data_IF_382318253169
#
_entry.id   IF_382318253169
#
_cell.length_a   1.000
_cell.length_b   1.000
_cell.length_c   1.000
_cell.angle_alpha   90.00
_cell.angle_beta   90.00
_cell.angle_gamma   90.00
#
_symmetry.space_group_name_H-M   'P 1'
#
loop_
_entity.id
_entity.type
_entity.pdbx_description
1 polymer ?
#
# COMPACT_ATOMS: atom_id res chain seq x y z
N UNK A 1 -7.21 -12.75 -10.99
CA UNK A 1 -6.72 -11.81 -9.96
C UNK A 1 -5.39 -11.97 -9.63
N UNK A 2 -4.23 -11.58 -9.03
CA UNK A 2 -3.19 -11.98 -8.85
C UNK A 2 -3.28 -11.92 -7.00
N UNK A 3 -1.76 -12.60 -6.82
CA UNK A 3 -1.70 -12.82 -4.94
C UNK A 3 -1.18 -11.77 -4.49
N UNK A 4 -0.27 -11.32 -5.11
CA UNK A 4 0.76 -10.22 -4.51
C UNK A 4 0.74 -8.62 -5.62
N UNK A 5 1.45 -7.76 -5.06
CA UNK A 5 1.48 -6.71 -5.56
C UNK A 5 0.23 -5.65 -5.61
N UNK A 6 -0.53 -5.66 -4.86
CA UNK A 6 -1.34 -5.18 -4.05
C UNK A 6 -1.67 -3.59 -4.36
N UNK A 7 -2.31 -2.71 -5.24
CA UNK A 7 -1.97 -1.88 -5.65
C UNK A 7 -3.25 -1.33 -6.72
N UNK A 8 -4.53 -0.37 -5.16
CA UNK A 8 -5.70 -0.09 -6.39
C UNK A 8 -5.98 1.40 -6.15
N UNK A 9 -6.43 1.75 -7.32
CA UNK A 9 -6.41 3.27 -7.62
C UNK A 9 -8.24 3.58 -7.36
N UNK A 10 -8.07 4.67 -6.49
CA UNK A 10 -9.22 5.17 -6.04
C UNK A 10 -9.32 6.50 -6.44
N UNK A 11 -10.43 7.03 -7.01
CA UNK A 11 -10.75 8.39 -7.50
C UNK A 11 -12.03 8.96 -6.92
N UNK A 12 -11.74 10.28 -6.45
CA UNK A 12 -12.37 10.74 -4.88
C UNK A 12 -12.51 12.02 -5.36
N UNK A 13 -13.95 12.68 -5.95
CA UNK A 13 -14.01 13.74 -6.80
C UNK A 13 -12.66 13.86 -7.78
N UNK A 14 -11.55 14.98 -7.48
CA UNK A 14 -10.43 15.13 -7.76
C UNK A 14 -9.13 14.60 -7.72
N UNK A 15 -9.21 13.82 -6.45
CA UNK A 15 -8.32 13.22 -5.74
C UNK A 15 -8.02 12.12 -6.27
N UNK A 16 -7.02 11.69 -6.49
CA UNK A 16 -6.18 10.27 -6.73
C UNK A 16 -5.66 9.63 -5.20
N UNK A 17 -6.24 8.37 -5.22
CA UNK A 17 -5.83 8.08 -4.00
C UNK A 17 -5.20 6.44 -3.73
N UNK A 18 -4.23 5.55 -3.94
CA UNK A 18 -3.41 4.58 -4.05
C UNK A 18 -3.79 3.81 -2.27
N UNK A 19 -4.91 2.50 -2.89
CA UNK A 19 -4.64 2.09 -1.40
C UNK A 19 -3.62 0.77 -1.72
N UNK A 20 -2.50 1.25 -0.88
CA UNK A 20 -1.24 0.19 -1.04
C UNK A 20 -0.44 0.63 -2.12
N UNK A 21 0.66 -0.06 -2.44
CA UNK A 21 1.66 0.23 -3.72
C UNK A 21 3.14 -0.84 -3.53
N UNK A 22 2.60 -2.04 -3.53
CA UNK A 22 3.16 -2.93 -3.89
C UNK A 22 3.64 -3.95 -4.51
N UNK A 23 4.76 -4.75 -4.55
CA UNK A 23 5.79 -5.28 -5.25
C UNK A 23 4.95 -6.61 -6.13
N UNK A 24 4.45 -6.82 -7.20
CA UNK A 24 4.66 -8.44 -7.63
C UNK A 24 5.97 -8.87 -7.28
N UNK A 25 5.42 -10.54 -6.74
CA UNK A 25 6.37 -11.46 -6.52
C UNK A 25 5.82 -13.18 -6.94
N UNK A 26 7.27 -13.92 -7.45
CA UNK A 26 7.03 -15.15 -8.03
C UNK A 26 6.83 -14.62 -9.43
N UNK A 27 5.63 -15.47 -9.44
CA UNK A 27 4.92 -15.71 -11.03
C UNK A 27 4.44 -14.83 -11.42
N UNK A 28 3.56 -13.81 -10.89
CA UNK A 28 3.34 -12.33 -10.95
C UNK A 28 3.74 -11.43 -11.56
N UNK A 29 5.41 -11.22 -10.88
CA UNK A 29 5.98 -10.92 -10.83
C UNK A 29 7.48 -11.14 -12.84
N UNK A 30 7.01 -12.03 -12.85
CA UNK A 30 7.31 -12.83 -14.44
C UNK A 30 6.02 -12.11 -15.30
N UNK A 31 5.45 -12.40 -15.17
CA UNK A 31 4.27 -12.02 -16.16
C UNK A 31 3.79 -10.32 -16.06
N UNK A 32 4.09 -9.73 -15.29
CA UNK A 32 3.84 -8.29 -15.31
C UNK A 32 5.03 -7.45 -15.10
N UNK A 33 5.67 -7.57 -14.12
CA UNK A 33 6.92 -6.75 -14.03
C UNK A 33 6.86 -5.78 -12.88
N UNK A 34 7.81 -4.64 -12.13
CA UNK A 34 7.77 -3.98 -11.30
C UNK A 34 7.88 -2.58 -12.17
N UNK A 35 8.48 -2.46 -13.05
CA UNK A 35 8.69 -1.84 -13.80
C UNK A 35 7.82 -0.39 -13.27
N UNK A 36 6.85 -0.72 -13.64
CA UNK A 36 5.70 0.50 -14.47
C UNK A 36 4.34 0.21 -13.78
N UNK A 37 4.14 1.62 -13.79
CA UNK A 37 2.79 1.67 -13.32
C UNK A 37 1.43 2.19 -14.60
N UNK A 38 0.40 1.66 -14.08
CA UNK A 38 -0.93 2.04 -15.01
C UNK A 38 -1.72 3.27 -15.36
N UNK A 39 -1.03 4.32 -14.19
CA UNK A 39 -1.26 5.46 -13.88
C UNK A 39 -0.27 6.65 -13.84
N UNK A 40 -0.25 7.70 -13.99
CA UNK A 40 0.90 8.46 -13.98
C UNK A 40 1.45 8.81 -12.37
N UNK A 41 2.86 8.29 -11.86
CA UNK A 41 3.13 8.66 -10.66
C UNK A 41 2.50 9.99 -9.90
N UNK A 42 3.08 11.33 -11.09
CA UNK A 42 2.92 12.47 -10.42
C UNK A 42 1.65 12.81 -10.12
N UNK A 43 0.15 12.38 -10.83
CA UNK A 43 -0.90 12.18 -10.40
C UNK A 43 -1.83 11.81 -9.77
N UNK A 44 -0.55 11.26 -8.25
CA UNK A 44 -1.41 10.63 -7.09
C UNK A 44 -1.36 11.57 -6.14
N UNK A 45 -2.11 11.61 -5.25
CA UNK A 45 -2.27 12.96 -4.37
C UNK A 45 -1.93 12.16 -3.09
N UNK A 46 -2.42 10.86 -2.43
CA UNK A 46 -2.33 9.63 -1.51
C UNK A 46 -1.75 8.88 -1.74
N UNK A 47 -1.21 8.05 -0.67
CA UNK A 47 -1.17 6.78 -0.90
C UNK A 47 -1.87 6.21 0.92
N UNK A 48 -2.63 5.01 1.02
CA UNK A 48 -3.24 4.83 1.91
C UNK A 48 -2.63 3.14 2.26
N UNK A 49 -1.73 3.02 3.36
CA UNK A 49 -0.75 2.03 3.38
C UNK A 49 -1.42 0.94 4.14
N UNK A 50 -1.89 -0.10 4.17
CA UNK A 50 -2.37 -0.61 5.47
C UNK A 50 -1.46 -1.70 6.11
N UNK A 51 -0.23 -1.71 5.10
CA UNK A 51 0.84 -2.15 6.18
C UNK A 51 2.28 -2.68 5.36
N UNK A 52 3.47 -2.86 6.03
CA UNK A 52 4.94 -2.65 5.72
C UNK A 52 5.05 -3.84 5.02
N UNK A 53 4.49 -5.08 4.88
CA UNK A 53 4.89 -5.65 3.71
C UNK A 53 5.35 -5.81 1.82
N UNK A 54 6.43 -6.15 1.70
CA UNK A 54 6.63 -5.33 0.08
C UNK A 54 5.77 -5.23 -0.65
N UNK A 55 4.70 -6.37 -1.01
CA UNK A 55 3.63 -6.78 -1.55
C UNK A 55 2.55 -6.32 -1.66
N UNK A 56 2.89 -4.85 -0.74
CA UNK A 56 1.74 -3.56 -0.28
C UNK A 56 2.59 -2.79 -0.58
N UNK A 57 3.83 -2.80 0.27
CA UNK A 57 4.74 -1.09 0.12
C UNK A 57 5.66 -0.84 -0.91
N UNK A 58 6.78 -2.35 -1.22
CA UNK A 58 7.43 -2.20 -1.75
C UNK A 58 7.95 -1.29 -2.90
N UNK A 59 6.42 -1.10 -3.77
CA UNK A 59 6.77 -0.10 -5.50
C UNK A 59 6.49 1.68 -4.55
N UNK A 60 6.50 1.88 -3.21
CA UNK A 60 6.41 3.31 -2.64
C UNK A 60 7.82 3.90 -3.46
N UNK A 61 8.76 3.20 -2.99
CA UNK A 61 9.97 3.93 -3.35
C UNK A 61 10.30 4.38 -5.31
N UNK A 62 9.71 3.31 -5.75
CA UNK A 62 9.88 3.66 -7.16
C UNK A 62 8.52 4.37 -7.79
N UNK A 63 7.62 4.40 -6.53
CA UNK A 63 6.68 6.11 -7.33
C UNK A 63 6.92 7.10 -6.82
N UNK A 64 7.97 7.11 -5.71
CA UNK A 64 8.66 8.39 -5.51
C UNK A 64 9.67 8.90 -6.48
N UNK A 65 10.96 7.65 -7.07
CA UNK A 65 11.35 7.89 -7.81
C UNK A 65 10.68 8.26 -9.62
N UNK A 66 10.05 7.93 -9.62
CA UNK A 66 8.90 8.74 -10.69
C UNK A 66 7.95 9.60 -10.64
N UNK A 67 8.16 10.70 -9.43
CA UNK A 67 7.61 11.96 -9.66
C UNK A 67 6.73 12.03 -8.95
N UNK A 68 6.20 10.92 -8.02
CA UNK A 68 5.29 10.98 -6.73
C UNK A 68 5.53 12.11 -5.61
N UNK A 69 4.54 13.02 -5.45
CA UNK A 69 4.86 14.28 -4.60
C UNK A 69 4.09 14.12 -2.95
N UNK A 70 3.04 13.39 -3.45
CA UNK A 70 1.89 13.46 -2.91
C UNK A 70 2.59 12.73 -1.12
N UNK A 71 1.41 12.27 -0.36
CA UNK A 71 1.63 11.57 1.01
C UNK A 71 1.45 10.34 1.09
N UNK A 72 2.15 9.57 2.19
CA UNK A 72 1.96 8.20 2.69
C UNK A 72 1.57 7.97 3.69
N UNK A 73 0.23 7.58 3.83
CA UNK A 73 -0.63 8.11 5.16
C UNK A 73 -0.88 6.72 5.35
N UNK A 74 0.05 6.39 6.95
CA UNK A 74 0.04 4.89 7.24
C UNK A 74 -0.57 4.53 9.17
N UNK A 75 -0.23 3.22 9.81
CA UNK A 75 0.17 3.60 11.22
C UNK A 75 1.47 4.20 11.28
N UNK A 76 1.66 4.57 12.84
CA UNK A 76 3.13 4.54 13.81
C UNK A 76 3.94 3.54 13.24
N UNK A 77 3.42 2.37 13.80
CA UNK A 77 3.84 1.04 13.72
C UNK A 77 4.75 0.63 11.84
N UNK A 78 3.38 0.70 11.02
CA UNK A 78 4.06 0.62 9.36
C UNK A 78 4.57 1.61 9.28
N UNK A 79 5.02 2.49 9.94
CA UNK A 79 5.94 3.61 9.55
C UNK A 79 7.77 3.57 10.04
N UNK A 80 7.30 2.58 11.17
CA UNK A 80 8.89 2.57 11.86
C UNK A 80 9.19 1.13 11.24
N UNK A 81 8.50 0.16 10.21
CA UNK A 81 8.69 -1.16 9.38
C UNK A 81 9.17 -0.67 8.35
N UNK A 82 8.26 0.11 7.38
CA UNK A 82 8.60 0.74 6.40
C UNK A 82 10.19 1.35 6.45
N UNK A 83 10.05 2.13 7.13
CA UNK A 83 11.62 2.22 7.04
C UNK A 83 13.01 1.60 7.18
N UNK A 84 12.66 0.30 7.86
CA UNK A 84 13.75 -1.04 7.42
C UNK A 84 13.79 -1.36 6.50
N UNK A 85 12.77 -2.24 6.12
CA UNK A 85 11.68 -2.87 5.22
C UNK A 85 12.54 -2.36 3.55
N UNK A 86 11.80 -1.54 3.26
CA UNK A 86 12.16 -0.58 2.24
C UNK A 86 13.73 -0.39 1.97
N UNK A 87 14.29 0.14 2.75
CA UNK A 87 15.91 -0.13 2.64
C UNK A 87 16.54 -0.97 2.26
N UNK A 88 16.16 -1.76 3.28
CA UNK A 88 17.01 -3.28 2.86
C UNK A 88 16.26 -3.91 1.68
N UNK A 89 15.18 -3.76 1.01
CA UNK A 89 14.74 -4.34 -0.13
C UNK A 89 15.60 -3.42 -1.04
N UNK A 90 15.75 -2.11 -1.17
CA UNK A 90 16.52 -1.19 -2.08
C UNK A 90 18.06 -2.04 -1.85
N UNK A 91 18.33 -2.34 -1.14
CA UNK A 91 19.95 -2.91 -0.84
C UNK A 91 19.59 -4.65 -1.74
N UNK A 92 18.68 -5.29 -1.79
CA UNK A 92 18.48 -6.67 -2.31
C UNK A 92 18.47 -6.17 -3.62
N UNK A 93 17.71 -5.15 -4.35
CA UNK A 93 17.47 -4.97 -5.87
C UNK A 93 18.80 -4.82 -6.28
N UNK A 94 19.29 -3.64 -5.74
CA UNK A 94 20.89 -3.07 -5.81
C UNK A 94 21.72 -4.35 -6.05
N UNK A 95 22.08 -5.46 -5.18
CA UNK A 95 23.05 -6.35 -5.27
C UNK A 95 22.36 -7.85 -6.53
N UNK A 96 21.42 -7.53 -6.45
CA UNK A 96 20.36 -8.59 -7.94
C UNK A 96 20.83 -7.93 -8.80
N UNK A 97 20.80 -6.66 -9.31
CA UNK A 97 20.82 -6.18 -10.19
C UNK A 97 22.62 -6.06 -10.75
N UNK A 98 23.66 -5.85 -9.92
CA UNK A 98 25.22 -6.05 -9.82
C UNK A 98 25.61 -7.86 -10.54
N UNK A 99 24.28 -8.47 -9.94
CA UNK A 99 24.63 -10.39 -9.99
C UNK A 99 24.57 -10.02 -11.70
N UNK A 100 23.03 -10.12 -12.14
CA UNK A 100 22.60 -9.79 -13.50
C UNK A 100 23.59 -9.14 -14.52
N UNK A 101 24.19 -8.13 -13.88
CA UNK A 101 24.98 -7.14 -14.29
C UNK A 101 26.32 -7.54 -15.09
N UNK A 102 27.04 -8.88 -13.92
CA UNK A 102 28.45 -9.34 -14.21
C UNK A 102 28.23 -10.55 -15.09
N UNK A 103 26.86 -11.39 -15.11
CA UNK A 103 26.47 -12.10 -16.58
C UNK A 103 26.76 -11.17 -17.62
N UNK A 104 25.89 -9.92 -17.71
CA UNK A 104 25.33 -9.50 -18.86
C UNK A 104 26.58 -8.74 -19.55
N UNK A 105 27.68 -8.38 -18.53
CA UNK A 105 28.86 -7.60 -19.68
C UNK A 105 29.62 -8.43 -20.27
N UNK A 106 30.23 -9.76 -19.35
CA UNK A 106 30.40 -11.02 -20.26
C UNK A 106 29.87 -11.36 -21.72
N UNK A 107 28.36 -10.79 -22.23
CA UNK A 107 28.17 -11.49 -23.21
C UNK A 107 27.95 -10.13 -23.91
N UNK A 108 28.64 -9.03 -23.57
CA UNK A 108 28.24 -7.58 -24.47
C UNK A 108 26.75 -6.95 -24.02
N UNK A 109 26.22 -7.22 -23.18
CA UNK A 109 24.61 -6.61 -23.31
C UNK A 109 24.94 -5.60 -22.13
N UNK A 110 23.95 -4.56 -22.46
CA UNK A 110 23.85 -3.48 -22.02
C UNK A 110 23.42 -4.07 -20.10
N UNK A 111 23.65 -3.21 -19.35
CA UNK A 111 23.77 -3.14 -17.83
C UNK A 111 21.99 -2.73 -17.44
N UNK A 112 21.66 -3.87 -16.50
CA UNK A 112 20.37 -3.13 -15.60
C UNK A 112 20.57 -2.13 -14.57
N UNK A 113 19.71 -1.06 -14.02
CA UNK A 113 19.72 -0.44 -13.18
C UNK A 113 18.68 -1.50 -12.50
N UNK A 114 18.65 -0.91 -10.95
CA UNK A 114 17.34 -1.44 -9.61
C UNK A 114 16.14 -0.92 -9.92
N UNK A 115 15.47 -1.25 -9.54
CA UNK A 115 13.94 -0.91 -9.26
C UNK A 115 14.60 0.93 -9.09
N UNK A 116 15.14 0.66 -7.59
CA UNK A 116 15.19 1.95 -6.89
C UNK A 116 16.24 1.02 -6.16
N UNK A 117 17.17 2.22 -5.33
CA UNK A 117 17.95 1.85 -4.13
C UNK A 117 17.62 2.20 -2.75
N UNK A 118 18.76 1.84 -2.04
CA UNK A 118 18.27 1.61 -0.56
C UNK A 118 18.15 3.19 -0.22
N UNK A 119 19.46 4.02 -0.83
CA UNK A 119 18.95 5.53 -0.77
C UNK A 119 18.13 6.12 -1.55
N UNK A 120 17.33 5.76 -2.61
CA UNK A 120 15.81 5.88 -2.78
C UNK A 120 14.76 6.20 -2.15
N UNK A 121 14.92 4.46 -1.30
CA UNK A 121 13.98 4.51 -0.59
C UNK A 121 14.04 5.05 0.94
N UNK A 122 15.29 5.32 1.44
CA UNK A 122 15.34 6.80 2.57
C UNK A 122 14.75 7.50 1.73
N UNK A 123 15.25 8.03 0.92
CA UNK A 123 14.44 9.51 0.46
C UNK A 123 13.08 9.61 0.68
N UNK A 124 12.53 8.11 0.19
CA UNK A 124 11.12 8.46 0.02
C UNK A 124 10.43 8.79 1.17
N UNK A 125 11.18 8.00 2.37
CA UNK A 125 10.47 8.31 3.66
C UNK A 125 10.21 9.45 4.58
N UNK A 126 10.23 10.59 3.79
CA UNK A 126 9.66 11.84 4.04
C UNK A 126 8.50 12.12 3.70
N UNK A 127 8.07 10.99 2.91
CA UNK A 127 6.24 11.12 2.37
C UNK A 127 5.56 10.29 3.29
N UNK A 128 6.20 9.66 4.40
CA UNK A 128 5.45 9.10 5.10
C UNK A 128 4.75 9.72 6.21
N UNK A 129 3.66 10.06 6.53
CA UNK A 129 3.13 10.09 7.83
C UNK A 129 2.47 8.96 8.99
N UNK A 130 2.53 8.59 9.87
CA UNK A 130 2.98 7.94 10.70
C UNK A 130 1.13 8.36 11.99
N UNK A 131 0.06 7.75 11.84
CA UNK A 131 -1.28 7.68 12.71
C UNK A 131 -1.39 6.63 13.57
N UNK A 132 -2.13 7.41 14.60
CA UNK A 132 -2.71 6.02 15.87
C UNK A 132 -3.47 5.31 15.39
N UNK A 133 -3.73 4.56 15.81
CA UNK A 133 -5.49 3.36 15.76
C UNK A 133 -6.54 4.48 16.16
N UNK A 134 -7.88 3.80 15.59
CA UNK A 134 -8.91 4.32 16.41
C UNK A 134 -9.41 5.56 16.07
N UNK A 135 -8.35 6.69 15.43
CA UNK A 135 -8.73 8.19 15.45
C UNK A 135 -8.95 8.51 13.94
N UNK A 136 -10.27 9.15 13.41
CA UNK A 136 -10.63 9.56 12.50
C UNK A 136 -9.51 10.92 11.74
N UNK A 137 -9.39 10.59 10.47
CA UNK A 137 -8.20 11.50 9.96
C UNK A 137 -8.45 11.99 8.64
N UNK A 138 -9.03 13.43 8.87
CA UNK A 138 -9.30 14.04 7.61
C UNK A 138 -8.29 14.75 6.33
N UNK A 139 -8.18 13.40 4.99
CA UNK A 139 -7.38 13.78 4.31
C UNK A 139 -7.41 15.24 3.36
N UNK A 140 -8.32 15.29 3.25
CA UNK A 140 -9.19 16.44 2.53
C UNK A 140 -10.86 16.76 2.39
N UNK A 141 -11.50 17.87 2.72
CA UNK A 141 -12.78 17.62 2.66
C UNK A 141 -13.95 17.11 2.05
N UNK A 142 -14.49 15.81 3.01
CA UNK A 142 -15.20 15.62 2.47
C UNK A 142 -14.76 13.65 2.18
N UNK A 143 -13.35 13.06 2.81
CA UNK A 143 -12.57 12.24 2.88
C UNK A 143 -12.03 12.08 4.11
N UNK A 144 -12.50 10.82 4.89
CA UNK A 144 -11.70 10.62 6.21
C UNK A 144 -11.19 8.87 6.32
N UNK A 145 -10.41 8.97 7.00
CA UNK A 145 -9.71 7.32 7.28
C UNK A 145 -9.82 7.30 8.74
N UNK A 146 -9.64 6.31 9.47
CA UNK A 146 -9.47 5.45 10.61
C UNK A 146 -8.68 3.90 9.96
N UNK A 147 -7.62 3.84 10.91
CA UNK A 147 -7.04 2.75 10.72
C UNK A 147 -7.58 1.94 12.01
N UNK A 148 -7.90 0.52 11.84
CA UNK A 148 -8.31 -0.14 12.69
C UNK A 148 -7.00 -1.16 12.56
N UNK A 149 -7.47 -2.22 14.11
CA UNK A 149 -6.00 -3.52 13.83
C UNK A 149 -6.35 -4.35 13.25
N UNK A 150 -5.39 -4.74 12.59
CA UNK A 150 -5.70 -6.40 11.46
C UNK A 150 -5.33 -7.35 12.16
N UNK A 151 -4.48 -6.92 12.77
CA UNK A 151 -3.79 -8.40 13.82
C UNK A 151 -3.12 -9.21 12.78
N UNK A 152 -2.20 -8.55 11.18
CA UNK A 152 -1.28 -9.64 10.58
C UNK A 152 0.28 -9.60 11.07
N UNK A 153 0.48 -8.32 11.20
CA UNK A 153 1.71 -7.71 11.72
C UNK A 153 1.62 -6.24 12.89
N UNK A 154 2.78 -6.06 13.19
CA UNK A 154 3.01 -5.00 14.06
C UNK A 154 2.74 -3.70 13.24
N UNK A 155 1.71 -3.04 13.51
CA UNK A 155 1.37 -1.68 12.64
C UNK A 155 0.13 -2.09 11.72
N UNK A 156 0.20 -3.02 11.15
CA UNK A 156 -0.83 -3.91 10.27
C UNK A 156 -2.55 -3.20 10.16
N UNK A 157 -3.21 -2.61 9.24
CA UNK A 157 -4.43 -2.20 9.58
C UNK A 157 -5.78 -2.81 8.53
N UNK A 158 -6.90 -2.46 9.24
CA UNK A 158 -7.73 -2.24 8.56
C UNK A 158 -8.22 -1.11 7.87
N UNK A 159 -8.24 -0.59 6.56
CA UNK A 159 -9.04 1.07 6.70
C UNK A 159 -10.66 1.17 6.61
N UNK A 160 -11.26 2.18 7.39
CA UNK A 160 -12.23 2.23 7.18
C UNK A 160 -12.22 3.49 6.31
N UNK A 161 -13.15 4.00 5.59
CA UNK A 161 -12.91 5.35 4.69
C UNK A 161 -14.39 6.19 4.79
N UNK A 162 -14.73 7.08 5.41
CA UNK A 162 -15.95 7.70 4.98
C UNK A 162 -15.55 8.95 3.98
N UNK A 163 -17.11 8.44 3.03
CA UNK A 163 -17.09 9.35 1.70
C UNK A 163 -18.15 9.85 1.87
N UNK A 164 -17.60 11.34 1.98
CA UNK A 164 -19.37 12.48 2.12
C UNK A 164 -18.76 13.09 1.03
N UNK A 165 -20.10 12.57 0.06
CA UNK A 165 -20.42 13.98 -1.53
C UNK A 165 -21.57 14.23 -1.42
N UNK A 166 -22.07 15.65 -1.35
CA UNK A 166 -23.27 16.08 -1.43
C UNK A 166 -23.89 15.61 0.01
N UNK A 167 -24.92 14.92 -0.24
CA UNK A 167 -26.11 14.54 0.56
C UNK A 167 -25.83 12.79 0.86
N UNK A 168 -25.08 12.77 0.08
CA UNK A 168 -24.97 10.92 0.66
C UNK A 168 -23.13 10.94 1.21
N UNK A 169 -23.20 9.55 2.06
CA UNK A 169 -22.12 9.71 2.74
C UNK A 169 -22.43 7.82 2.54
N UNK A 170 -20.91 7.42 2.17
CA UNK A 170 -20.16 6.09 1.39
C UNK A 170 -19.05 6.04 2.71
N UNK A 171 -19.33 4.51 3.18
CA UNK A 171 -18.11 3.85 3.98
C UNK A 171 -17.52 2.52 2.97
N UNK A 172 -16.41 3.08 2.98
CA UNK A 172 -15.57 2.27 2.07
C UNK A 172 -14.32 1.69 2.80
N UNK A 173 -14.52 -0.05 3.32
CA UNK A 173 -13.70 -0.66 4.19
C UNK A 173 -12.91 -1.28 3.33
N UNK A 174 -11.12 -1.25 3.39
CA UNK A 174 -10.37 -1.92 2.97
C UNK A 174 -9.54 -2.64 3.99
N UNK A 175 -9.34 -3.80 3.72
CA UNK A 175 -8.83 -5.16 5.23
C UNK A 175 -7.75 -4.75 4.67
N UNK A 176 -7.32 -4.83 3.09
CA UNK A 176 -5.58 -5.56 3.70
C UNK A 176 -5.14 -7.10 4.33
N UNK A 177 -4.14 -7.14 4.74
CA UNK A 177 -4.41 -8.54 4.83
C UNK A 177 -4.32 -8.64 6.23
N UNK A 178 -5.47 -9.57 6.55
CA UNK A 178 -5.77 -9.88 7.80
C UNK A 178 -5.74 -11.15 8.55
N UNK A 179 -5.30 -11.03 9.83
CA UNK A 179 -4.31 -11.91 10.49
C UNK A 179 -4.89 -12.72 11.25
N UNK A 180 -4.75 -14.19 11.73
CA UNK A 180 -5.37 -14.75 12.70
C UNK A 180 -5.48 -14.33 14.40
N UNK A 181 -7.10 -14.97 14.84
CA UNK A 181 -7.22 -15.02 16.05
C UNK A 181 -6.09 -15.70 16.77
N UNK A 182 -5.70 -15.46 18.82
CA UNK A 182 -5.31 -15.85 19.52
C UNK A 182 -3.44 -15.97 18.89
N UNK A 183 -2.97 -15.03 18.23
CA UNK A 183 -1.27 -14.70 17.41
C UNK A 183 -0.83 -14.10 18.81
N UNK A 184 0.00 -15.02 19.50
CA UNK A 184 1.43 -14.43 20.36
C UNK A 184 1.57 -12.31 20.43
N UNK A 185 1.45 -11.92 21.13
CA UNK A 185 1.87 -10.59 21.11
C UNK A 185 0.61 -9.61 20.06
N UNK A 186 0.27 -10.40 18.98
CA UNK A 186 -0.90 -9.73 17.75
C UNK A 186 -2.11 -9.13 18.73
N UNK A 187 -2.63 -8.22 18.13
CA UNK A 187 -4.25 -8.24 18.61
C UNK A 187 -4.72 -8.93 17.68
N UNK A 188 -6.22 -9.66 17.86
CA UNK A 188 -7.11 -10.31 17.00
C UNK A 188 -7.26 -9.08 16.29
N UNK A 189 -7.67 -9.05 14.95
CA UNK A 189 -8.59 -8.73 13.55
C UNK A 189 -9.50 -7.52 14.45
N UNK A 190 -9.68 -6.51 14.46
CA UNK A 190 -10.88 -5.27 14.53
C UNK A 190 -11.69 -5.84 13.77
N UNK A 191 -13.38 -6.11 14.59
CA UNK A 191 -14.65 -6.39 13.92
C UNK A 191 -14.92 -5.04 13.23
N UNK A 192 -15.48 -4.78 12.38
CA UNK A 192 -15.35 -3.48 11.53
C UNK A 192 -17.09 -3.42 11.59
N UNK A 193 -17.75 -3.08 12.71
CA UNK A 193 -19.15 -2.31 12.56
C UNK A 193 -20.12 -1.76 11.72
N UNK A 194 -21.41 -2.46 10.61
CA UNK A 194 -21.18 -2.20 9.25
C UNK A 194 -22.59 -0.72 9.61
N UNK A 195 -23.07 -0.48 10.69
CA UNK A 195 -23.68 0.97 11.37
C UNK A 195 -24.62 0.70 10.47
N UNK A 196 -25.49 2.23 10.16
CA UNK A 196 -26.75 2.62 9.72
C UNK A 196 -26.33 2.97 8.42
N UNK A 197 -24.95 2.92 7.92
CA UNK A 197 -24.87 3.51 6.30
C UNK A 197 -25.57 3.17 5.16
N UNK A 198 -26.43 4.01 4.53
CA UNK A 198 -26.90 3.83 2.75
C UNK A 198 -26.36 3.01 2.02
N UNK A 199 -25.13 3.09 2.18
CA UNK A 199 -24.21 2.42 1.10
C UNK A 199 -22.42 1.95 1.90
N UNK A 200 -22.55 0.47 1.73
CA UNK A 200 -20.69 0.44 1.71
C UNK A 200 -20.30 -0.78 0.67
N UNK A 201 -18.73 -0.49 0.86
CA UNK A 201 -18.18 -1.55 0.23
C UNK A 201 -17.17 -1.86 0.83
N UNK A 202 -16.97 -3.10 0.77
CA UNK A 202 -16.18 -4.49 1.55
C UNK A 202 -15.06 -4.74 0.71
N UNK A 203 -13.91 -4.11 0.71
CA UNK A 203 -12.84 -5.34 -0.19
C UNK A 203 -12.50 -5.80 0.61
N UNK A 204 -11.61 -7.11 0.68
CA UNK A 204 -11.11 -8.07 1.63
C UNK A 204 -10.17 -8.30 0.31
N UNK A 205 -9.06 -8.08 0.35
CA UNK A 205 -7.69 -8.41 -0.58
C UNK A 205 -7.24 -9.75 -0.49
N UNK A 206 -7.19 -10.37 1.06
CA UNK A 206 -6.77 -11.92 1.00
C UNK A 206 -7.47 -13.53 0.28
N UNK A 207 -8.66 -12.97 -0.02
CA UNK A 207 -9.86 -14.11 -0.63
C UNK A 207 -10.92 -13.25 -1.33
N UNK A 208 -10.16 -12.71 -2.69
CA UNK A 208 -11.53 -12.76 -4.16
C UNK A 208 -12.37 -12.64 -3.74
N UNK A 209 -13.44 -12.09 -2.45
CA UNK A 209 -14.08 -11.74 -2.19
C UNK A 209 -14.71 -10.52 -2.16
N UNK A 210 -15.61 -9.36 -3.07
CA UNK A 210 -16.07 -8.09 -2.95
C UNK A 210 -17.70 -8.98 -2.34
N UNK A 211 -17.85 -8.12 -1.36
CA UNK A 211 -19.49 -8.30 -0.79
C UNK A 211 -19.59 -7.12 -1.21
N UNK A 212 -21.24 -7.24 -1.93
CA UNK A 212 -21.77 -6.20 -2.22
C UNK A 212 -23.13 -6.23 -1.74
N UNK A 213 -23.30 -5.85 -0.94
CA UNK A 213 -24.92 -5.31 -0.20
C UNK A 213 -25.23 -4.54 -1.15
N UNK A 214 -26.36 -4.94 -1.60
CA UNK A 214 -27.46 -3.86 -2.60
C UNK A 214 -28.42 -4.26 -1.51
N UNK A 215 -29.76 -3.14 -1.22
CA UNK A 215 -30.21 -3.06 -0.49
C UNK A 215 -31.07 -2.23 -0.55
#
# INVERSE_FOLDING_TARGET
GCVTGSCHLLKIGDKNILLDCGMYQGKDERERGNETFNFNPKDIDFVILSHAHIDHSGRIPLLYKQGFKGTVVCTEGTLDLCNVMLADSGHILEFESEWKNRKRTRQGLSLVEPLYTSKIAQASMYLFQGHPYDQWIELFNGFKIKFRDAGHLLGSAIIEMLISEDTKQTKLVYTGDLGNKDIPILKDPTIIAIGTFHNYIICIVNNSRIFKNRY
#
